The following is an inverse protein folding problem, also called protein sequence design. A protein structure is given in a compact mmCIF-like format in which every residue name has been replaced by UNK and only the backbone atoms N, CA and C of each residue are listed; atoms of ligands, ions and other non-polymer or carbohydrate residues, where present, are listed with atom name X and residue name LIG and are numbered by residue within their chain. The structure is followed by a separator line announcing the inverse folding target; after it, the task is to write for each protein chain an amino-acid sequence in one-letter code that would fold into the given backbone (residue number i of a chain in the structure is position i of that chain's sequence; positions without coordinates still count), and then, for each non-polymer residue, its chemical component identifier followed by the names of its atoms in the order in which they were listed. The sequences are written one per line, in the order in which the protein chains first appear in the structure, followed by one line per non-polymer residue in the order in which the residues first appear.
data_IF_023376456358
#
_entry.id   IF_023376456358
#
_cell.length_a   1.000
_cell.length_b   1.000
_cell.length_c   1.000
_cell.angle_alpha   90.00
_cell.angle_beta   90.00
_cell.angle_gamma   90.00
#
_symmetry.space_group_name_H-M   'P 1'
#
loop_
_entity.id
_entity.type
_entity.pdbx_description
1 polymer ?
#
# COMPACT_ATOMS: atom_id res chain seq x y z
N UNK A 1 -5.87 -11.20 18.63
CA UNK A 1 -4.59 -10.33 18.57
C UNK A 1 -3.78 -10.94 19.30
N UNK A 2 -2.36 -10.85 18.97
CA UNK A 2 -0.71 -11.25 20.01
C UNK A 2 -0.26 -10.08 20.84
N UNK A 3 -1.09 -9.25 20.95
CA UNK A 3 -1.08 -7.94 22.15
C UNK A 3 -1.99 -7.90 22.97
N UNK A 4 -1.56 -8.24 24.14
CA UNK A 4 -2.69 -8.31 25.28
C UNK A 4 -2.88 -6.86 25.91
N UNK A 5 -2.45 -5.91 25.43
CA UNK A 5 -2.60 -4.88 25.68
C UNK A 5 -4.28 -4.50 25.26
N UNK A 6 -3.90 -4.81 23.99
CA UNK A 6 -5.05 -4.43 23.40
C UNK A 6 -6.82 -5.28 23.78
N UNK A 7 -6.87 -6.70 24.42
CA UNK A 7 -7.53 -7.21 24.78
C UNK A 7 -8.72 -6.54 26.32
N UNK A 8 -7.69 -5.40 26.27
CA UNK A 8 -8.07 -4.54 28.00
C UNK A 8 -8.35 -3.27 26.61
N UNK A 9 -8.75 -2.67 25.46
CA UNK A 9 -8.49 -1.36 25.34
C UNK A 9 -10.11 -1.55 25.24
N UNK A 10 -11.59 -2.00 25.07
CA UNK A 10 -13.03 -1.60 25.65
C UNK A 10 -13.03 -1.46 27.13
N UNK A 11 -12.10 -2.31 28.28
CA UNK A 11 -12.12 -1.57 29.44
C UNK A 11 -11.23 -0.80 30.29
N UNK A 12 -10.45 0.02 29.38
CA UNK A 12 -9.46 0.54 29.93
C UNK A 12 -9.94 2.18 30.85
N UNK A 13 -10.03 3.11 31.89
CA UNK A 13 -10.33 3.76 32.49
C UNK A 13 -9.56 5.15 31.68
N UNK A 14 -8.82 5.03 31.26
CA UNK A 14 -7.79 5.92 30.76
C UNK A 14 -7.73 6.19 29.06
N UNK A 15 -7.97 6.82 28.22
CA UNK A 15 -7.95 6.86 26.55
C UNK A 15 -7.34 8.28 26.61
N UNK A 16 -6.70 8.16 25.90
CA UNK A 16 -6.04 9.24 24.52
C UNK A 16 -7.22 9.54 23.78
N UNK A 17 -7.64 10.65 23.26
CA UNK A 17 -8.68 11.01 22.62
C UNK A 17 -8.78 10.60 20.99
N UNK A 18 -7.17 9.69 20.87
CA UNK A 18 -7.68 9.02 19.52
C UNK A 18 -8.31 7.70 19.60
N UNK A 19 -7.70 7.23 20.80
CA UNK A 19 -8.36 5.68 21.44
C UNK A 19 -10.15 5.87 21.87
N UNK A 20 -10.51 7.06 22.39
CA UNK A 20 -11.60 7.17 22.57
C UNK A 20 -12.43 6.90 21.13
N UNK A 21 -11.63 8.06 20.25
CA UNK A 21 -13.11 7.94 18.82
C UNK A 21 -13.18 6.54 17.93
N UNK A 22 -12.24 5.69 18.21
CA UNK A 22 -12.06 4.50 17.62
C UNK A 22 -12.82 3.61 18.71
N UNK A 23 -12.81 3.19 20.00
CA UNK A 23 -13.26 3.06 20.84
C UNK A 23 -14.80 3.29 20.10
N UNK A 24 -15.34 4.93 20.12
CA UNK A 24 -16.94 4.35 19.66
C UNK A 24 -17.29 4.34 18.14
N UNK A 25 -16.79 4.58 17.86
CA UNK A 25 -16.53 3.75 16.44
C UNK A 25 -17.43 2.09 16.15
N UNK A 26 -15.78 1.59 17.22
CA UNK A 26 -15.96 -0.12 17.42
C UNK A 26 -17.52 -0.41 18.10
N UNK A 27 -17.63 0.39 18.92
CA UNK A 27 -19.30 0.20 19.78
C UNK A 27 -20.56 -0.35 19.14
N UNK A 28 -20.18 0.14 17.22
CA UNK A 28 -21.16 0.39 16.56
C UNK A 28 -21.11 -1.34 15.82
N UNK A 29 -20.26 -1.99 16.67
CA UNK A 29 -19.98 -3.69 16.02
C UNK A 29 -19.95 -4.33 17.19
N UNK A 30 -20.76 -5.44 16.99
CA UNK A 30 -20.80 -6.86 17.79
C UNK A 30 -19.94 -7.83 17.60
N UNK A 31 -18.70 -7.45 18.81
CA UNK A 31 -17.25 -8.02 18.49
C UNK A 31 -16.84 -8.61 20.23
N UNK A 32 -16.08 -9.34 20.24
CA UNK A 32 -15.20 -10.16 21.45
C UNK A 32 -13.29 -10.00 21.25
N UNK A 33 -13.15 -9.13 21.94
CA UNK A 33 -11.40 -9.33 21.38
C UNK A 33 -11.10 -9.87 22.75
N UNK A 34 -10.09 -11.20 21.50
CA UNK A 34 -9.78 -12.72 22.18
C UNK A 34 -7.99 -12.21 22.24
N UNK A 35 -7.38 -12.42 22.78
CA UNK A 35 -5.98 -12.81 22.64
C UNK A 35 -5.44 -14.26 21.87
N UNK A 36 -4.99 -13.93 21.29
CA UNK A 36 -4.36 -15.08 20.46
C UNK A 36 -2.78 -15.04 20.06
N UNK A 37 -1.94 -16.32 20.85
CA UNK A 37 -0.69 -16.00 20.58
C UNK A 37 -0.20 -15.96 19.31
N UNK A 38 1.05 -15.15 19.30
CA UNK A 38 1.40 -14.87 18.03
C UNK A 38 1.99 -16.01 16.96
N UNK A 39 2.24 -17.31 17.73
CA UNK A 39 2.30 -18.49 17.00
C UNK A 39 0.87 -19.41 16.27
N UNK A 40 -0.02 -18.42 16.73
CA UNK A 40 -1.24 -18.74 16.12
C UNK A 40 -1.84 -17.96 15.14
N UNK A 41 -0.58 -17.06 14.99
CA UNK A 41 -1.36 -15.77 14.01
C UNK A 41 -0.95 -15.72 12.98
N UNK A 42 -0.19 -16.73 12.59
CA UNK A 42 0.61 -17.14 11.27
C UNK A 42 0.21 -16.22 10.18
N UNK A 43 -1.36 -16.73 9.91
CA UNK A 43 -1.88 -16.07 8.56
C UNK A 43 -2.40 -14.78 8.72
N UNK A 44 -2.81 -14.01 9.61
CA UNK A 44 -3.36 -12.74 9.87
C UNK A 44 -1.67 -11.58 9.88
N UNK A 45 -0.20 -12.63 10.66
CA UNK A 45 0.67 -11.82 10.75
C UNK A 45 1.24 -12.13 9.24
N UNK A 46 1.05 -12.89 8.42
CA UNK A 46 1.54 -13.29 7.05
C UNK A 46 1.00 -12.03 6.06
N UNK A 47 -0.56 -11.51 6.60
CA UNK A 47 -1.11 -11.27 5.53
C UNK A 47 -0.66 -9.50 5.87
N UNK A 48 -0.85 -8.96 7.27
CA UNK A 48 -0.07 -7.75 7.52
C UNK A 48 1.34 -7.17 7.05
N UNK A 49 2.02 -8.24 6.65
CA UNK A 49 3.63 -8.33 6.78
C UNK A 49 3.13 -8.32 4.77
N UNK A 50 2.48 -8.43 3.68
CA UNK A 50 2.44 -8.67 2.87
C UNK A 50 2.07 -6.96 2.19
N UNK A 51 3.45 -6.32 2.34
CA UNK A 51 3.45 -4.90 1.56
C UNK A 51 2.81 -4.67 0.01
N UNK A 52 3.34 -5.80 -0.39
CA UNK A 52 2.95 -5.96 -2.06
C UNK A 52 1.37 -6.18 -2.11
N UNK A 53 0.57 -6.80 -0.78
CA UNK A 53 -0.80 -6.13 -0.84
C UNK A 53 -1.57 -5.06 -0.64
N UNK A 54 -0.97 -3.94 0.02
CA UNK A 54 -1.10 -2.70 0.35
C UNK A 54 -1.07 -1.98 -1.19
N UNK A 55 -0.21 -1.57 -1.45
CA UNK A 55 -0.05 -1.43 -3.00
C UNK A 55 -1.15 -1.65 -3.55
N UNK A 56 -1.22 -3.23 -3.85
CA UNK A 56 -2.80 -4.02 -4.50
C UNK A 56 -4.03 -3.25 -4.11
N UNK A 57 -3.93 -3.47 -2.96
CA UNK A 57 -5.06 -3.19 -1.97
C UNK A 57 -5.67 -1.87 -2.41
N UNK A 58 -4.28 -0.88 -2.35
CA UNK A 58 -4.77 0.68 -3.26
C UNK A 58 -5.25 0.34 -4.54
N UNK A 59 -4.21 -0.12 -5.12
CA UNK A 59 -4.59 -0.44 -6.99
C UNK A 59 -6.11 -0.46 -6.62
N UNK A 60 -7.22 -1.69 -5.58
CA UNK A 60 -8.06 -2.32 -6.23
C UNK A 60 -9.01 -1.60 -5.57
N UNK A 61 -8.78 -0.65 -4.37
CA UNK A 61 -9.53 0.08 -4.10
C UNK A 61 -10.04 1.55 -5.15
N UNK A 62 -8.23 1.92 -5.88
CA UNK A 62 -8.65 2.86 -6.68
C UNK A 62 -9.39 1.96 -8.27
N UNK A 63 -8.99 0.73 -8.49
CA UNK A 63 -9.57 0.08 -9.46
C UNK A 63 -11.28 -0.10 -9.77
N UNK A 64 -11.63 -0.09 -7.93
CA UNK A 64 -12.61 0.62 -7.85
C UNK A 64 -13.72 1.53 -8.08
N UNK A 65 -13.07 2.67 -8.67
CA UNK A 65 -13.77 3.95 -8.81
C UNK A 65 -13.30 4.37 -10.41
N UNK A 66 -14.22 4.81 -11.55
CA UNK A 66 -13.94 4.98 -12.27
C UNK A 66 -12.81 6.20 -12.87
N UNK A 67 -12.13 6.88 -11.80
CA UNK A 67 -11.12 7.80 -11.67
C UNK A 67 -9.54 6.48 -12.07
N UNK A 68 -9.88 5.56 -11.48
CA UNK A 68 -8.52 4.36 -11.90
C UNK A 68 -7.66 4.42 -13.39
N UNK A 69 -8.61 4.81 -14.41
CA UNK A 69 -8.19 4.28 -15.58
C UNK A 69 -7.20 6.07 -15.61
N UNK A 70 -7.44 6.68 -15.66
CA UNK A 70 -6.88 8.44 -15.49
C UNK A 70 -5.90 8.02 -14.85
N UNK A 71 -5.26 7.79 -13.60
CA UNK A 71 -4.06 7.58 -13.32
C UNK A 71 -3.16 7.01 -13.64
N UNK A 72 -3.61 5.71 -14.14
CA UNK A 72 -2.67 4.48 -14.70
C UNK A 72 -2.46 5.31 -15.88
N UNK A 73 -3.48 5.80 -16.70
CA UNK A 73 -2.74 6.38 -17.98
C UNK A 73 -2.45 7.80 -17.95
N UNK A 74 -2.24 8.22 -16.91
CA UNK A 74 -1.20 9.56 -16.61
C UNK A 74 0.09 8.80 -16.22
N UNK A 75 0.22 8.12 -15.56
CA UNK A 75 1.14 7.15 -15.27
C UNK A 75 2.51 6.51 -16.61
N UNK A 76 1.25 5.99 -17.17
CA UNK A 76 2.14 5.55 -18.37
C UNK A 76 2.12 6.63 -19.57
N UNK A 77 1.44 8.18 -19.36
CA UNK A 77 1.77 8.75 -20.28
C UNK A 77 3.26 9.37 -19.37
N UNK A 78 3.13 9.74 -18.47
CA UNK A 78 4.45 10.29 -17.86
C UNK A 78 6.27 9.76 -17.85
N UNK A 79 5.48 8.42 -18.06
CA UNK A 79 6.76 7.34 -18.42
C UNK A 79 6.88 7.05 -19.75
N UNK A 80 6.23 7.46 -20.71
CA UNK A 80 6.45 7.90 -22.10
C UNK A 80 6.52 9.00 -22.54
N UNK A 81 6.99 9.99 -21.58
CA UNK A 81 7.47 11.49 -21.80
C UNK A 81 8.53 11.84 -20.90
N UNK A 82 9.35 10.73 -20.23
CA UNK A 82 10.55 11.10 -19.50
C UNK A 82 11.52 10.43 -20.30
N UNK A 83 12.52 11.26 -21.08
CA UNK A 83 13.73 10.44 -21.13
C UNK A 83 14.25 9.18 -19.99
N UNK A 84 14.78 9.13 -19.24
CA UNK A 84 15.12 8.59 -17.89
C UNK A 84 14.66 7.49 -18.07
N UNK A 85 13.48 7.10 -17.70
CA UNK A 85 12.74 6.34 -17.89
C UNK A 85 12.38 5.54 -19.53
N UNK A 86 12.18 6.08 -20.56
CA UNK A 86 12.51 5.52 -21.66
C UNK A 86 13.91 4.73 -22.15
N UNK A 87 14.96 5.32 -21.54
CA UNK A 87 16.19 4.93 -21.45
C UNK A 87 16.34 3.54 -20.32
N UNK A 88 15.30 3.58 -19.40
CA UNK A 88 15.29 2.69 -18.06
C UNK A 88 14.76 1.31 -19.07
N UNK A 89 13.43 1.50 -19.89
CA UNK A 89 12.78 0.50 -20.00
C UNK A 89 13.69 -0.22 -21.33
N UNK A 90 14.07 0.51 -21.82
CA UNK A 90 15.16 0.16 -22.98
C UNK A 90 16.25 -0.91 -22.05
N UNK A 91 16.92 -0.40 -21.08
CA UNK A 91 17.92 -1.52 -20.15
C UNK A 91 17.35 -2.76 -19.91
N UNK A 92 16.15 -2.66 -19.52
CA UNK A 92 15.32 -3.59 -18.97
C UNK A 92 14.74 -4.94 -20.09
N UNK A 93 14.23 -4.18 -21.31
CA UNK A 93 14.27 -5.03 -22.66
C UNK A 93 15.37 -5.73 -23.07
N UNK A 94 16.64 -5.00 -22.46
CA UNK A 94 18.28 -5.77 -23.13
C UNK A 94 18.86 -6.43 -22.21
N UNK A 95 17.88 -6.61 -20.82
CA UNK A 95 18.40 -7.70 -19.68
C UNK A 95 19.17 -7.06 -19.41
N UNK A 96 19.89 -5.79 -19.22
CA UNK A 96 21.24 -5.09 -18.24
C UNK A 96 20.13 -4.67 -17.14
N UNK A 97 19.67 -4.05 -16.95
CA UNK A 97 18.90 -3.51 -15.86
C UNK A 97 18.12 -4.36 -14.67
N UNK A 98 19.06 -5.16 -14.19
CA UNK A 98 19.23 -6.21 -13.09
C UNK A 98 18.58 -5.55 -12.21
N UNK A 99 17.93 -3.94 -11.76
CA UNK A 99 17.29 -3.60 -10.63
C UNK A 99 15.79 -3.05 -11.14
N UNK A 100 15.69 -3.31 -12.16
CA UNK A 100 14.73 -2.81 -12.97
C UNK A 100 14.03 -4.46 -13.55
N UNK A 101 11.84 -4.30 -13.45
CA UNK A 101 11.32 -5.00 -14.17
C UNK A 101 10.03 -4.04 -14.77
N UNK A 102 9.82 -4.61 -16.26
CA UNK A 102 8.77 -4.36 -16.50
C UNK A 102 7.56 -5.11 -15.80
N UNK A 103 6.85 -4.70 -15.66
CA UNK A 103 5.37 -5.10 -15.25
C UNK A 103 3.98 -4.43 -15.49
N UNK A 104 3.15 -4.89 -16.68
CA UNK A 104 1.91 -4.37 -17.07
C UNK A 104 2.01 -2.91 -17.76
N UNK A 105 3.23 -2.68 -18.11
CA UNK A 105 3.81 -1.15 -19.02
C UNK A 105 4.04 -0.12 -17.76
N UNK A 106 4.57 -0.64 -16.39
CA UNK A 106 4.97 0.18 -15.27
C UNK A 106 6.11 -0.64 -15.20
N UNK A 107 6.86 0.43 -14.97
CA UNK A 107 8.20 0.11 -14.37
C UNK A 107 8.59 -0.21 -12.48
N UNK A 108 9.12 -1.20 -12.40
CA UNK A 108 9.48 -1.74 -11.25
C UNK A 108 10.64 -1.76 -10.54
N UNK A 109 11.19 -1.25 -9.61
CA UNK A 109 11.99 -1.28 -8.91
C UNK A 109 12.11 -2.89 -7.99
N UNK A 110 13.84 -3.08 -7.69
CA UNK A 110 14.02 -4.25 -6.62
C UNK A 110 13.51 -4.23 -5.40
N UNK A 111 12.36 -4.78 -4.96
CA UNK A 111 11.31 -4.84 -3.91
C UNK A 111 10.00 -4.49 -4.21
N UNK A 112 9.70 -4.57 -5.46
CA UNK A 112 7.71 -4.34 -5.82
C UNK A 112 7.76 -2.83 -5.46
N UNK A 113 8.55 -1.72 -5.55
CA UNK A 113 8.50 -0.33 -5.86
C UNK A 113 8.38 0.00 -7.10
N UNK A 114 6.93 0.80 -7.22
CA UNK A 114 6.73 1.69 -9.04
C UNK A 114 8.39 3.02 -8.33
N UNK A 115 8.80 2.52 -9.88
CA UNK A 115 9.66 3.80 -10.49
C UNK A 115 8.60 5.11 -10.89
N UNK A 116 8.88 5.87 -9.85
CA UNK A 116 8.38 7.32 -10.17
C UNK A 116 9.26 8.19 -10.98
N UNK A 117 8.70 8.74 -11.99
CA UNK A 117 9.89 9.89 -12.95
C UNK A 117 9.81 11.00 -11.38
N UNK A 118 11.30 11.69 -11.33
CA UNK A 118 11.58 12.70 -11.01
C UNK A 118 10.82 14.25 -11.66
N UNK A 119 10.46 14.13 -12.66
CA UNK A 119 9.29 15.17 -13.60
C UNK A 119 7.85 14.77 -13.69
N UNK A 120 7.06 15.02 -12.63
CA UNK A 120 5.59 15.13 -12.96
C UNK A 120 4.97 15.20 -11.62
N UNK A 121 3.75 15.79 -12.22
CA UNK A 121 3.34 15.97 -10.62
C UNK A 121 2.41 14.44 -10.05
N UNK A 122 2.80 13.43 -10.28
CA UNK A 122 2.58 12.24 -9.72
C UNK A 122 2.71 12.43 -8.46
N UNK A 123 4.16 12.46 -8.20
CA UNK A 123 4.95 12.63 -6.71
C UNK A 123 4.11 13.25 -6.13
N UNK A 124 3.65 14.85 -6.47
CA UNK A 124 2.85 15.70 -5.29
C UNK A 124 1.74 15.48 -5.02
N UNK A 125 0.75 14.73 -6.36
CA UNK A 125 -0.80 13.75 -6.00
C UNK A 125 0.01 12.48 -5.09
N UNK A 126 0.97 12.03 -5.02
CA UNK A 126 0.89 10.47 -3.80
C UNK A 126 1.45 11.26 -3.20
N UNK A 127 2.04 12.39 -2.45
CA UNK A 127 2.29 12.77 -1.25
C UNK A 127 1.40 13.85 -0.78
N UNK A 128 0.41 14.20 -1.34
CA UNK A 128 -1.10 15.26 -0.75
C UNK A 128 -1.56 14.46 -0.27
N UNK A 129 -1.66 12.94 -0.10
CA UNK A 129 -2.72 12.92 0.89
C UNK A 129 -2.42 12.56 2.39
#
# INVERSE_FOLDING_TARGET
MDNTAVSHFMTQPKLTSRQACWQELLLEFHFTLEYRAGSSNHVADALSRRADLATLGLIAALSSTAVATSVRDQAHELLLGDPAAQGLVHLVEQGKARQFSLEDGLLMTKGNRLYVPKGGDLRKLLISE
#
